data_IF_971220797757
#
_entry.id   IF_971220797757
#
_cell.length_a   1.000
_cell.length_b   1.000
_cell.length_c   1.000
_cell.angle_alpha   90.00
_cell.angle_beta   90.00
_cell.angle_gamma   90.00
#
_symmetry.space_group_name_H-M   'P 1'
#
loop_
_entity.id
_entity.type
_entity.pdbx_description
1 polymer ?
#
# COMPACT_ATOMS: atom_id res chain seq x y z
N UNK A 1 33.21 -2.20 19.57
CA UNK A 1 34.62 -2.72 20.20
C UNK A 1 35.37 -1.90 19.27
N UNK A 2 35.83 -0.93 20.30
CA UNK A 2 37.32 0.24 19.71
C UNK A 2 38.59 -1.19 19.26
N UNK A 3 39.20 -1.04 18.43
CA UNK A 3 39.82 -1.97 17.64
C UNK A 3 41.28 -0.66 17.98
N UNK A 4 42.58 -1.76 18.82
CA UNK A 4 43.94 -0.94 18.90
C UNK A 4 44.08 -0.06 17.41
N UNK A 5 44.53 1.13 17.38
CA UNK A 5 44.73 2.24 16.87
C UNK A 5 46.40 1.49 15.52
N UNK A 6 46.02 1.18 14.60
CA UNK A 6 47.27 0.66 13.93
C UNK A 6 47.45 -1.03 13.27
N UNK A 7 46.84 -1.65 14.04
CA UNK A 7 46.89 -3.39 13.72
C UNK A 7 45.81 -3.52 12.67
N UNK A 8 46.51 -3.52 11.69
CA UNK A 8 45.38 -4.21 10.22
C UNK A 8 45.15 -5.70 10.18
N UNK A 9 44.10 -6.13 10.05
CA UNK A 9 43.90 -7.62 9.92
C UNK A 9 43.80 -7.98 8.44
N UNK A 10 44.98 -8.86 8.29
CA UNK A 10 44.96 -9.42 6.71
C UNK A 10 43.93 -10.73 6.49
N UNK A 11 42.92 -10.48 5.29
CA UNK A 11 42.43 -10.77 5.21
C UNK A 11 42.51 -12.25 3.84
N UNK A 12 42.06 -13.55 4.22
CA UNK A 12 42.79 -14.10 2.74
C UNK A 12 41.10 -14.62 2.08
N UNK A 13 41.07 -14.31 0.57
CA UNK A 13 40.47 -14.41 0.15
C UNK A 13 40.52 -15.78 -0.96
N UNK A 14 39.01 -16.32 -1.22
CA UNK A 14 39.37 -17.75 -2.46
C UNK A 14 39.35 -17.01 -3.69
N UNK A 15 39.60 -17.74 -4.82
CA UNK A 15 39.35 -18.21 -5.99
C UNK A 15 37.94 -17.01 -6.59
N UNK A 16 37.35 -16.86 -6.18
CA UNK A 16 35.94 -16.41 -6.28
C UNK A 16 36.04 -15.26 -5.59
N UNK A 17 36.84 -14.64 -4.68
CA UNK A 17 36.54 -13.19 -4.25
C UNK A 17 36.26 -13.50 -2.42
N UNK A 18 35.63 -14.27 -2.34
CA UNK A 18 35.37 -14.65 -1.30
C UNK A 18 35.98 -14.43 -0.29
N UNK A 19 36.31 -13.59 1.02
CA UNK A 19 36.83 -13.68 1.84
C UNK A 19 36.90 -15.36 3.14
N UNK A 20 37.75 -15.35 3.28
CA UNK A 20 37.33 -17.12 3.78
C UNK A 20 38.78 -16.72 5.25
N UNK A 21 37.50 -18.12 6.35
CA UNK A 21 38.06 -18.04 7.87
C UNK A 21 37.61 -17.02 8.57
N UNK A 22 38.08 -17.09 9.98
CA UNK A 22 37.46 -16.04 10.60
C UNK A 22 37.94 -14.62 10.99
N UNK A 23 39.10 -14.29 9.95
CA UNK A 23 39.06 -12.74 9.47
C UNK A 23 38.13 -12.40 8.26
N UNK A 24 37.87 -13.29 7.58
CA UNK A 24 36.75 -13.07 6.71
C UNK A 24 35.34 -13.06 6.93
N UNK A 25 35.06 -13.45 7.77
CA UNK A 25 33.66 -13.63 8.56
C UNK A 25 33.69 -12.05 9.60
N UNK A 26 35.04 -11.32 9.95
CA UNK A 26 35.18 -10.54 11.03
C UNK A 26 34.89 -9.01 10.06
N UNK A 27 35.72 -9.79 9.07
CA UNK A 27 35.46 -8.24 7.98
C UNK A 27 33.82 -8.30 7.05
N UNK A 28 33.23 -9.62 7.24
CA UNK A 28 31.64 -9.10 6.37
C UNK A 28 30.84 -8.51 8.02
N UNK A 29 31.31 -8.73 8.86
CA UNK A 29 30.52 -8.57 10.06
C UNK A 29 30.74 -6.48 10.18
N UNK A 30 32.14 -6.35 9.79
CA UNK A 30 32.24 -5.32 9.89
C UNK A 30 31.68 -4.17 8.82
N UNK A 31 31.63 -4.87 7.89
CA UNK A 31 31.34 -3.98 6.65
C UNK A 31 29.65 -4.05 6.82
N UNK A 32 28.96 -5.35 7.33
CA UNK A 32 27.68 -4.78 7.80
C UNK A 32 27.52 -3.72 9.09
N UNK A 33 28.35 -3.32 10.07
CA UNK A 33 28.37 -2.57 10.51
C UNK A 33 27.94 -1.45 10.09
N UNK A 34 29.00 -0.73 8.59
CA UNK A 34 29.51 0.42 8.11
C UNK A 34 28.12 0.80 6.90
N UNK A 35 27.83 -0.44 6.48
CA UNK A 35 26.60 -0.52 5.55
C UNK A 35 25.26 0.09 6.50
N UNK A 36 24.96 -0.29 7.37
CA UNK A 36 23.71 0.14 8.69
C UNK A 36 23.64 1.55 8.84
N UNK A 37 25.64 1.93 8.94
CA UNK A 37 25.69 3.28 9.25
C UNK A 37 25.69 4.13 8.60
N UNK A 38 25.92 4.29 7.13
CA UNK A 38 26.16 5.02 6.16
C UNK A 38 25.65 4.90 5.14
N UNK A 39 24.59 4.40 4.76
CA UNK A 39 23.66 3.65 3.79
C UNK A 39 22.31 4.14 4.24
N UNK A 40 21.94 4.90 3.45
CA UNK A 40 20.37 5.35 4.21
C UNK A 40 19.19 3.74 3.33
N UNK A 41 18.71 4.17 4.21
CA UNK A 41 16.98 2.76 4.00
C UNK A 41 16.37 3.29 2.86
N UNK A 42 16.18 4.57 2.39
CA UNK A 42 15.10 5.27 1.36
C UNK A 42 15.70 4.67 0.27
N UNK A 43 17.32 4.65 0.20
CA UNK A 43 17.76 4.37 -1.41
C UNK A 43 17.62 2.66 -1.88
N UNK A 44 16.71 2.48 -3.04
CA UNK A 44 16.48 1.78 -3.27
C UNK A 44 17.74 0.67 -3.89
N UNK A 45 17.63 1.42 -5.18
CA UNK A 45 19.25 0.71 -5.68
C UNK A 45 20.51 1.03 -5.49
N UNK A 46 20.79 0.02 -4.92
CA UNK A 46 22.18 0.12 -4.92
C UNK A 46 23.13 0.59 -5.81
N UNK A 47 23.37 0.29 -7.40
CA UNK A 47 23.67 1.11 -8.57
C UNK A 47 23.50 2.44 -8.55
N UNK A 48 22.98 3.13 -7.57
CA UNK A 48 22.62 4.52 -7.84
C UNK A 48 24.06 5.04 -7.69
N UNK A 49 24.20 6.20 -8.67
CA UNK A 49 25.22 7.31 -8.48
C UNK A 49 25.28 8.20 -7.13
N UNK A 50 24.08 8.03 -6.43
CA UNK A 50 23.99 8.80 -5.80
C UNK A 50 24.39 8.13 -3.92
N UNK A 51 25.13 7.31 -4.59
CA UNK A 51 25.39 6.05 -2.87
C UNK A 51 27.28 5.77 -3.40
N UNK A 52 27.74 6.28 -4.31
CA UNK A 52 28.96 6.43 -4.66
C UNK A 52 30.32 7.02 -3.65
N UNK A 53 29.70 8.46 -3.29
CA UNK A 53 30.44 8.96 -2.67
C UNK A 53 30.28 8.66 -1.17
N UNK A 54 28.95 7.54 -0.27
CA UNK A 54 29.12 6.82 0.54
C UNK A 54 29.99 5.05 0.38
N UNK A 55 29.66 4.89 -0.65
CA UNK A 55 31.03 3.77 -1.17
C UNK A 55 32.24 3.97 -0.84
N UNK A 56 32.61 5.24 -1.57
CA UNK A 56 34.20 5.25 -1.15
C UNK A 56 34.62 5.24 0.32
N UNK A 57 33.27 6.20 1.24
CA UNK A 57 33.89 5.96 2.57
C UNK A 57 33.69 4.78 3.28
N UNK A 58 32.68 4.12 3.02
CA UNK A 58 32.72 2.53 3.65
C UNK A 58 34.00 1.65 3.44
N UNK A 59 34.61 1.99 2.11
CA UNK A 59 35.70 1.31 1.77
C UNK A 59 36.87 1.74 2.10
N UNK A 60 36.81 3.38 2.34
CA UNK A 60 38.13 3.63 3.14
C UNK A 60 38.82 3.44 4.50
N UNK A 61 37.10 3.35 5.41
CA UNK A 61 36.97 2.59 6.45
C UNK A 61 37.33 0.84 6.87
N UNK A 62 37.22 0.84 5.51
CA UNK A 62 37.65 -1.02 5.52
C UNK A 62 38.88 -0.98 5.24
N UNK A 63 39.52 -0.33 4.50
CA UNK A 63 40.89 -0.29 4.40
C UNK A 63 41.58 0.25 5.34
N UNK A 64 41.22 1.03 6.06
CA UNK A 64 41.84 1.34 7.54
C UNK A 64 42.10 0.18 8.78
N UNK A 65 40.98 -0.60 8.18
CA UNK A 65 40.58 -1.61 9.53
C UNK A 65 41.35 -2.79 8.76
N UNK A 66 41.32 -3.06 7.62
CA UNK A 66 41.46 -4.13 7.46
C UNK A 66 42.79 -4.32 6.16
N UNK A 67 43.86 -5.60 5.86
CA UNK A 67 44.53 -4.94 4.80
C UNK A 67 44.16 -6.37 3.74
N UNK A 68 43.07 -5.18 2.76
CA UNK A 68 42.38 -6.23 1.45
C UNK A 68 43.26 -5.82 0.70
N UNK A 69 43.62 -6.01 -0.48
CA UNK A 69 43.67 -5.82 -1.93
C UNK A 69 42.49 -4.83 -2.81
N UNK A 70 43.26 -3.56 -3.37
CA UNK A 70 42.01 -3.23 -4.05
C UNK A 70 41.75 -3.87 -5.52
N UNK A 71 42.20 -4.67 -5.83
CA UNK A 71 41.51 -6.12 -6.87
C UNK A 71 39.84 -6.63 -6.03
N UNK A 72 40.35 -6.47 -4.52
CA UNK A 72 38.90 -7.20 -4.12
C UNK A 72 37.89 -6.17 -3.86
N UNK A 73 37.72 -4.92 -4.03
CA UNK A 73 37.09 -3.43 -4.02
C UNK A 73 35.87 -4.29 -4.81
N UNK A 74 35.35 -4.51 -5.55
CA UNK A 74 34.10 -4.59 -6.47
C UNK A 74 33.49 -5.98 -5.59
N UNK A 75 34.45 -7.06 -5.20
CA UNK A 75 33.52 -8.20 -5.04
C UNK A 75 33.17 -7.53 -3.15
N UNK A 76 33.60 -6.89 -2.51
CA UNK A 76 33.04 -6.33 -0.90
C UNK A 76 32.07 -5.24 -1.54
N UNK A 77 32.77 -4.82 -2.49
CA UNK A 77 31.05 -3.76 -2.88
C UNK A 77 30.19 -4.46 -3.23
N UNK A 78 30.11 -5.70 -3.98
CA UNK A 78 28.72 -6.20 -4.06
C UNK A 78 28.48 -7.47 -3.11
N UNK A 79 28.80 -7.93 -1.95
CA UNK A 79 28.74 -8.15 -0.36
C UNK A 79 28.28 -7.18 0.62
N UNK A 80 28.55 -5.62 0.06
CA UNK A 80 27.75 -4.38 0.46
C UNK A 80 26.51 -4.09 0.22
N UNK A 81 26.21 -4.45 -0.81
CA UNK A 81 24.82 -4.10 -1.86
C UNK A 81 23.94 -5.36 -1.27
N UNK A 82 24.88 -6.77 -1.21
CA UNK A 82 23.63 -7.54 -0.78
C UNK A 82 23.64 -7.37 1.08
N UNK A 83 24.34 -7.07 1.69
CA UNK A 83 23.85 -7.16 2.81
C UNK A 83 22.69 -5.76 3.21
N UNK A 84 22.89 -4.37 2.81
CA UNK A 84 22.05 -3.27 2.21
C UNK A 84 20.56 -4.12 2.10
N UNK A 85 20.65 -4.94 0.76
CA UNK A 85 19.32 -5.51 0.58
C UNK A 85 18.71 -6.68 1.88
N UNK A 86 19.66 -7.39 2.28
CA UNK A 86 18.90 -8.29 3.56
C UNK A 86 18.76 -7.42 4.69
N UNK A 87 19.64 -6.24 4.91
CA UNK A 87 19.10 -5.34 6.19
C UNK A 87 17.92 -5.15 5.74
N UNK A 88 17.62 -4.58 5.10
CA UNK A 88 15.82 -4.07 4.41
C UNK A 88 14.88 -4.90 4.60
N UNK A 89 15.52 -5.96 3.87
CA UNK A 89 14.79 -7.27 3.97
C UNK A 89 14.35 -7.76 5.33
N UNK A 90 14.99 -7.59 6.54
CA UNK A 90 15.01 -8.16 7.72
C UNK A 90 14.17 -6.86 8.41
N UNK A 91 14.16 -5.63 8.45
CA UNK A 91 13.64 -4.61 9.15
C UNK A 91 12.15 -4.40 8.17
N UNK A 92 11.80 -5.17 7.09
CA UNK A 92 10.50 -5.55 6.30
C UNK A 92 9.55 -6.70 6.97
N UNK A 93 10.89 -7.75 7.38
CA UNK A 93 10.40 -9.01 8.08
C UNK A 93 9.55 -8.67 9.98
N UNK A 94 10.45 -7.69 10.48
CA UNK A 94 10.63 -8.10 11.71
C UNK A 94 9.93 -6.38 12.37
N UNK A 95 9.96 -5.96 11.69
CA UNK A 95 9.20 -4.01 11.51
C UNK A 95 7.57 -4.12 11.08
N UNK A 96 7.54 -4.16 9.78
CA UNK A 96 6.57 -4.06 9.05
C UNK A 96 5.59 -5.26 9.16
N UNK A 97 5.96 -6.99 8.93
CA UNK A 97 4.86 -7.78 8.52
C UNK A 97 4.45 -8.33 9.78
N UNK A 98 5.20 -8.26 10.98
CA UNK A 98 5.10 -8.23 12.40
C UNK A 98 4.01 -7.36 12.71
N UNK A 99 4.23 -5.99 12.58
CA UNK A 99 3.43 -4.62 13.23
C UNK A 99 2.27 -4.36 11.74
N UNK A 100 1.89 -5.74 10.77
CA UNK A 100 0.70 -5.20 10.26
C UNK A 100 -0.31 -6.20 10.77
N UNK A 101 -1.43 -4.99 11.20
CA UNK A 101 -2.72 -5.42 11.78
C UNK A 101 -3.09 -6.21 11.12
N UNK A 102 -3.10 -6.05 9.43
CA UNK A 102 -3.91 -7.01 8.36
C UNK A 102 -3.13 -7.46 7.62
N UNK A 103 -2.85 -8.55 8.37
CA UNK A 103 -2.17 -9.12 7.57
C UNK A 103 -2.60 -10.66 6.27
N UNK A 104 -2.30 -9.64 5.53
CA UNK A 104 -2.39 -10.89 3.63
C UNK A 104 -1.92 -12.10 3.49
N UNK A 105 -2.53 -12.92 3.21
CA UNK A 105 -2.20 -14.12 2.34
C UNK A 105 -1.70 -14.64 1.22
N UNK A 106 -1.99 -13.38 0.10
CA UNK A 106 -1.83 -13.62 -1.15
C UNK A 106 -0.70 -13.95 -1.74
N UNK A 107 0.21 -14.55 -0.96
CA UNK A 107 1.90 -15.01 -1.24
C UNK A 107 2.32 -13.70 -2.62
N UNK A 108 3.27 -14.42 -3.44
CA UNK A 108 4.04 -13.40 -4.12
C UNK A 108 2.91 -12.70 -5.37
N UNK A 109 1.92 -13.30 -5.62
CA UNK A 109 0.81 -13.12 -5.84
C UNK A 109 -0.08 -12.17 -5.97
N UNK A 110 0.10 -11.63 -4.88
CA UNK A 110 -0.75 -10.13 -5.11
C UNK A 110 -2.26 -10.06 -5.10
N UNK A 111 -2.75 -8.71 -5.33
CA UNK A 111 -4.72 -8.74 -5.99
C UNK A 111 -4.05 -8.90 -7.13
N UNK A 112 -3.47 -8.58 -7.95
CA UNK A 112 -3.32 -8.27 -9.38
C UNK A 112 -3.80 -10.41 -10.04
N UNK A 113 -2.74 -11.42 -9.64
CA UNK A 113 -3.09 -12.23 -10.04
C UNK A 113 -4.17 -13.02 -9.29
N UNK A 114 -4.38 -13.05 -8.00
CA UNK A 114 -5.97 -12.88 -7.31
C UNK A 114 -6.99 -12.46 -8.38
N UNK A 115 -7.17 -11.19 -8.57
CA UNK A 115 -8.13 -10.90 -9.43
C UNK A 115 -8.24 -11.36 -11.02
N UNK A 116 -6.75 -11.35 -11.74
CA UNK A 116 -7.08 -12.30 -12.84
C UNK A 116 -7.66 -13.97 -12.77
N UNK A 117 -7.25 -14.64 -11.36
CA UNK A 117 -7.73 -15.87 -11.58
C UNK A 117 -9.25 -15.70 -11.12
N UNK A 118 -9.74 -15.16 -10.71
CA UNK A 118 -11.30 -14.85 -10.44
C UNK A 118 -11.65 -14.42 -11.76
N UNK A 119 -11.51 -13.47 -12.40
CA UNK A 119 -12.04 -12.69 -13.56
C UNK A 119 -12.39 -13.87 -14.49
N UNK A 120 -11.03 -14.72 -14.53
CA UNK A 120 -11.39 -16.48 -15.36
C UNK A 120 -12.51 -17.39 -15.09
N UNK A 121 -13.20 -16.73 -13.80
CA UNK A 121 -13.61 -18.14 -13.60
C UNK A 121 -15.26 -17.15 -13.13
N UNK A 122 -15.38 -15.85 -13.07
CA UNK A 122 -16.77 -15.32 -12.88
C UNK A 122 -16.39 -14.28 -13.93
N UNK A 123 -16.12 -14.05 -14.97
CA UNK A 123 -15.83 -13.48 -16.08
C UNK A 123 -16.30 -11.77 -14.97
N UNK A 124 -15.93 -11.37 -14.28
CA UNK A 124 -16.46 -9.65 -13.61
C UNK A 124 -15.45 -9.62 -12.85
N UNK A 125 -14.73 -8.55 -12.89
CA UNK A 125 -13.69 -7.69 -12.42
C UNK A 125 -14.07 -7.42 -10.51
N UNK A 126 -13.39 -7.61 -10.07
CA UNK A 126 -13.58 -7.43 -8.13
C UNK A 126 -13.97 -6.13 -7.83
N UNK A 127 -14.89 -5.83 -7.04
CA UNK A 127 -14.34 -4.94 -6.19
C UNK A 127 -12.92 -4.68 -5.40
N UNK A 128 -12.55 -3.45 -4.84
CA UNK A 128 -11.47 -3.67 -3.88
C UNK A 128 -11.21 -3.90 -2.90
N UNK A 129 -12.66 -4.13 -2.12
CA UNK A 129 -12.87 -4.84 -0.39
C UNK A 129 -12.72 -6.10 -0.43
N UNK A 130 -13.83 -6.54 -1.83
CA UNK A 130 -13.55 -8.13 -2.10
C UNK A 130 -12.41 -8.99 -2.40
N UNK A 131 -11.39 -8.38 -2.97
CA UNK A 131 -10.67 -8.65 -3.12
C UNK A 131 -8.85 -8.77 -1.88
N UNK A 132 -9.68 -7.27 -1.14
CA UNK A 132 -8.95 -7.45 0.16
C UNK A 132 -9.16 -8.66 0.86
N UNK A 133 -10.88 -9.05 0.97
CA UNK A 133 -11.21 -10.00 2.11
C UNK A 133 -10.69 -11.36 1.48
N UNK A 134 -10.81 -11.77 -0.19
CA UNK A 134 -9.82 -12.79 -0.62
C UNK A 134 -8.62 -12.89 -0.53
N UNK A 135 -7.99 -11.80 -0.25
CA UNK A 135 -6.44 -12.08 0.19
C UNK A 135 -5.97 -12.20 1.39
N UNK A 136 -7.07 -12.19 2.44
CA UNK A 136 -7.01 -12.75 3.66
C UNK A 136 -7.72 -13.75 4.42
N UNK A 137 -8.43 -14.28 3.41
CA UNK A 137 -9.22 -15.47 3.78
C UNK A 137 -8.37 -16.78 3.42
N UNK A 138 -8.72 -18.02 4.48
CA UNK A 138 -7.67 -19.04 4.07
C UNK A 138 -8.49 -19.90 2.67
N UNK A 139 -8.59 -21.14 2.64
CA UNK A 139 -8.37 -21.95 1.51
C UNK A 139 -9.98 -22.77 1.83
N UNK A 140 -9.89 -22.59 3.49
CA UNK A 140 -11.33 -23.10 3.74
C UNK A 140 -12.45 -21.98 4.12
N UNK A 141 -11.94 -21.10 3.38
CA UNK A 141 -13.00 -19.50 3.01
C UNK A 141 -12.84 -18.97 4.83
N UNK A 142 -12.21 -19.42 5.66
CA UNK A 142 -12.88 -18.87 7.63
C UNK A 142 -11.04 -17.39 7.24
N UNK A 143 -11.69 -16.36 7.77
CA UNK A 143 -10.99 -15.29 7.92
C UNK A 143 -10.45 -15.50 9.38
N UNK A 144 -8.85 -16.24 9.89
CA UNK A 144 -8.12 -16.15 10.87
C UNK A 144 -7.86 -15.59 11.88
N UNK A 145 -8.11 -14.11 11.17
CA UNK A 145 -7.57 -13.02 12.22
C UNK A 145 -8.40 -11.76 12.62
N UNK A 146 -8.82 -12.07 14.02
CA UNK A 146 -9.92 -11.27 14.43
C UNK A 146 -10.02 -9.74 13.90
N UNK A 147 -9.03 -9.01 13.67
CA UNK A 147 -8.80 -7.44 13.45
C UNK A 147 -9.62 -7.47 11.94
N UNK A 148 -8.76 -8.64 11.13
CA UNK A 148 -9.82 -8.85 9.42
C UNK A 148 -11.21 -8.98 9.57
N UNK A 149 -11.55 -10.21 10.51
CA UNK A 149 -13.45 -10.21 11.03
C UNK A 149 -13.70 -9.21 10.80
N UNK A 150 -13.63 -8.32 12.42
CA UNK A 150 -14.27 -6.70 12.39
C UNK A 150 -14.33 -5.86 11.34
N UNK A 151 -13.27 -6.08 10.43
CA UNK A 151 -13.38 -5.27 8.86
C UNK A 151 -14.38 -6.13 7.58
N UNK A 152 -13.87 -6.95 8.02
CA UNK A 152 -14.98 -8.07 6.97
C UNK A 152 -16.54 -7.31 7.38
N UNK A 153 -17.04 -7.77 8.54
CA UNK A 153 -18.19 -7.42 9.12
C UNK A 153 -18.65 -6.15 8.73
N UNK A 154 -17.63 -4.72 9.44
CA UNK A 154 -18.07 -3.07 8.28
C UNK A 154 -17.90 -3.33 6.94
N UNK A 155 -17.32 -4.12 6.48
CA UNK A 155 -17.34 -3.93 4.76
C UNK A 155 -18.52 -4.74 4.19
N UNK A 156 -19.74 -6.00 5.08
CA UNK A 156 -20.73 -6.18 4.90
C UNK A 156 -21.41 -5.36 4.71
N UNK A 157 -21.94 -4.48 6.03
CA UNK A 157 -22.65 -3.35 6.79
C UNK A 157 -22.44 -2.37 5.61
N UNK A 158 -21.22 -2.11 4.83
CA UNK A 158 -21.35 -0.62 4.22
C UNK A 158 -21.99 -1.14 2.95
N UNK A 159 -21.80 -2.48 2.37
CA UNK A 159 -22.00 -3.25 1.23
C UNK A 159 -23.85 -2.99 1.19
N UNK A 160 -24.05 -3.15 2.03
CA UNK A 160 -25.84 -3.62 2.87
C UNK A 160 -26.89 -2.23 2.24
N UNK A 161 -26.01 -1.05 3.06
CA UNK A 161 -26.07 0.52 3.15
C UNK A 161 -25.85 0.83 1.28
N UNK A 162 -24.93 0.45 1.08
CA UNK A 162 -24.72 0.85 -0.62
C UNK A 162 -25.93 0.35 -1.01
N UNK A 163 -26.40 -1.17 -1.15
CA UNK A 163 -27.09 -1.25 -1.89
C UNK A 163 -28.87 -0.95 -1.44
N UNK A 164 -28.57 -0.44 -0.38
CA UNK A 164 -30.06 0.59 -0.20
C UNK A 164 -30.26 1.85 -0.04
N UNK A 165 -28.98 2.21 -0.91
CA UNK A 165 -28.82 3.90 -1.74
C UNK A 165 -28.59 4.50 -0.23
N UNK A 166 -28.08 3.94 0.87
CA UNK A 166 -28.08 5.08 1.62
C UNK A 166 -26.26 5.42 2.26
N UNK A 167 -25.77 4.77 1.79
CA UNK A 167 -24.41 4.54 1.10
C UNK A 167 -23.94 5.25 0.08
N UNK A 168 -23.01 6.03 0.15
CA UNK A 168 -22.40 6.30 -1.58
C UNK A 168 -21.03 6.21 -1.13
N UNK A 169 -20.48 5.11 -2.29
CA UNK A 169 -18.76 4.48 -2.45
C UNK A 169 -18.24 5.80 -3.25
N UNK A 170 -17.47 7.27 -3.02
CA UNK A 170 -17.48 7.88 -3.81
C UNK A 170 -15.21 8.09 -3.72
N UNK A 171 -14.72 7.45 -5.17
CA UNK A 171 -13.11 7.67 -5.25
C UNK A 171 -12.08 6.95 -4.51
N UNK A 172 -11.69 7.43 -4.26
CA UNK A 172 -10.85 6.90 -2.86
C UNK A 172 -11.39 6.93 -1.70
N UNK A 173 -12.68 6.99 -1.49
CA UNK A 173 -13.30 6.79 0.28
C UNK A 173 -14.28 5.96 -0.53
N UNK A 174 -13.70 4.53 -0.70
CA UNK A 174 -14.12 3.29 -1.45
C UNK A 174 -14.67 2.46 0.13
N UNK A 175 -15.54 1.56 0.23
CA UNK A 175 -16.19 0.56 1.61
C UNK A 175 -14.93 0.25 2.16
N UNK A 176 -13.89 -0.12 1.39
CA UNK A 176 -12.62 -0.76 2.06
C UNK A 176 -12.21 0.16 3.00
N UNK A 177 -12.02 1.50 2.08
CA UNK A 177 -11.26 2.58 2.91
C UNK A 177 -11.99 3.29 4.21
N UNK A 178 -13.52 3.28 4.05
CA UNK A 178 -14.57 3.33 5.38
C UNK A 178 -14.11 2.42 6.54
N UNK A 179 -14.32 1.12 6.37
CA UNK A 179 -14.13 0.36 7.19
C UNK A 179 -12.66 0.26 7.81
N UNK A 180 -11.91 0.50 6.85
CA UNK A 180 -10.73 0.45 7.43
C UNK A 180 -10.21 1.61 8.38
N UNK A 181 -11.37 2.87 8.84
CA UNK A 181 -11.01 4.10 9.78
C UNK A 181 -9.68 4.64 9.56
N UNK A 182 -8.73 5.03 8.45
CA UNK A 182 -7.52 5.48 8.39
C UNK A 182 -7.56 6.38 7.75
N UNK A 183 -7.79 7.96 8.14
CA UNK A 183 -8.09 9.12 7.42
C UNK A 183 -6.89 9.45 7.16
N UNK A 184 -6.36 9.25 8.25
CA UNK A 184 -4.63 10.34 8.26
C UNK A 184 -3.52 9.94 7.47
N UNK A 185 -3.65 8.86 7.31
CA UNK A 185 -2.65 8.07 6.67
C UNK A 185 -3.35 6.67 5.55
N UNK A 186 -3.26 7.09 4.14
CA UNK A 186 -4.55 6.05 3.08
C UNK A 186 -3.09 5.46 3.20
N UNK A 187 -3.30 3.95 3.48
CA UNK A 187 -2.27 3.21 3.62
C UNK A 187 -2.52 3.28 1.73
N UNK A 188 -1.05 3.38 1.49
CA UNK A 188 -0.47 3.34 -0.38
C UNK A 188 -0.85 1.52 -0.19
N UNK A 189 -1.89 0.88 -0.61
CA UNK A 189 -2.07 -0.24 -0.74
C UNK A 189 -1.31 -0.61 -2.04
N UNK A 190 -0.45 -1.18 -2.28
CA UNK A 190 0.53 -1.65 -3.08
C UNK A 190 0.00 -2.33 -4.10
N UNK A 191 -0.44 -2.13 -5.28
CA UNK A 191 -0.58 -1.79 -6.56
C UNK A 191 0.62 -2.01 -7.45
N UNK A 192 0.85 -3.11 -7.92
CA UNK A 192 1.53 -3.28 -8.74
C UNK A 192 2.04 -2.41 -9.59
N UNK A 193 3.28 -2.08 -10.29
CA UNK A 193 4.07 -1.12 -10.85
C UNK A 193 4.10 0.61 -10.34
N UNK A 194 5.24 1.11 -11.02
CA UNK A 194 5.67 2.35 -10.22
C UNK A 194 4.77 3.35 -10.47
N UNK A 195 3.90 3.48 -11.44
CA UNK A 195 3.09 4.22 -11.62
C UNK A 195 1.14 4.25 -12.02
N UNK A 196 1.24 3.11 -11.23
CA UNK A 196 -0.33 2.63 -11.28
C UNK A 196 -1.28 3.63 -10.00
N UNK A 197 -2.30 4.51 -10.42
CA UNK A 197 -3.01 4.72 -9.30
C UNK A 197 -4.17 3.81 -8.91
N UNK A 198 -4.51 3.69 -7.76
CA UNK A 198 -5.55 3.07 -7.53
C UNK A 198 -6.88 3.32 -8.38
N UNK A 199 -7.46 4.28 -8.74
CA UNK A 199 -8.51 4.75 -9.41
C UNK A 199 -8.43 4.19 -11.11
N UNK A 200 -6.76 3.96 -11.11
CA UNK A 200 -6.76 2.77 -12.19
C UNK A 200 -6.53 1.59 -12.27
N UNK A 201 -6.78 1.12 -11.61
CA UNK A 201 -6.58 -0.17 -11.37
C UNK A 201 -7.78 -1.15 -10.78
N UNK A 202 -8.48 0.07 -10.04
CA UNK A 202 -10.08 -0.54 -9.07
C UNK A 202 -10.69 0.29 -10.10
N UNK A 203 -11.95 0.01 -10.40
CA UNK A 203 -13.28 0.77 -11.56
C UNK A 203 -13.59 1.66 -10.08
N UNK A 204 -13.31 2.54 -9.45
CA UNK A 204 -13.43 3.35 -8.53
C UNK A 204 -14.63 4.98 -9.09
N UNK A 205 -15.61 4.78 -8.42
CA UNK A 205 -16.64 5.83 -9.18
C UNK A 205 -15.42 7.03 -8.95
N UNK A 206 -14.84 7.75 -10.23
CA UNK A 206 -13.89 9.07 -10.12
C UNK A 206 -15.47 9.91 -9.91
N UNK A 207 -15.32 11.07 -8.51
CA UNK A 207 -16.00 11.74 -8.27
C UNK A 207 -15.33 13.43 -8.98
N UNK A 208 -15.90 13.45 -10.01
CA UNK A 208 -15.90 15.06 -10.32
C UNK A 208 -16.31 16.16 -8.93
N UNK A 209 -15.60 17.35 -9.19
CA UNK A 209 -15.87 18.29 -7.97
C UNK A 209 -17.53 18.60 -7.93
N UNK A 210 -18.16 18.31 -8.90
CA UNK A 210 -19.98 18.43 -8.83
C UNK A 210 -20.64 17.77 -7.80
N UNK A 211 -19.31 15.76 -8.15
CA UNK A 211 -20.49 15.30 -7.20
C UNK A 211 -19.95 15.21 -5.71
N UNK A 212 -18.67 15.67 -5.51
CA UNK A 212 -18.19 16.08 -3.94
C UNK A 212 -18.95 17.06 -3.30
N UNK A 213 -19.97 18.16 -4.65
CA UNK A 213 -20.27 19.48 -3.53
C UNK A 213 -21.88 18.87 -4.02
N UNK A 214 -22.30 17.95 -4.27
CA UNK A 214 -23.55 17.12 -4.53
C UNK A 214 -23.80 16.28 -3.07
N UNK A 215 -22.67 15.80 -2.86
CA UNK A 215 -22.21 15.04 -1.15
C UNK A 215 -22.44 15.70 -0.82
N UNK A 216 -21.79 17.15 -0.23
CA UNK A 216 -21.77 18.02 0.84
C UNK A 216 -22.65 18.84 0.75
N UNK A 217 -23.59 19.05 0.04
CA UNK A 217 -25.04 19.61 -0.09
C UNK A 217 -25.87 18.28 0.39
N UNK A 218 -26.05 17.26 -0.03
CA UNK A 218 -27.08 16.16 0.78
C UNK A 218 -26.69 15.99 2.30
N UNK A 219 -25.05 15.96 2.85
CA UNK A 219 -25.17 16.18 3.97
C UNK A 219 -25.94 17.36 4.57
N UNK A 220 -25.74 18.31 4.25
CA UNK A 220 -26.12 19.86 4.52
C UNK A 220 -27.95 19.80 5.13
N UNK A 221 -28.36 18.93 3.86
CA UNK A 221 -29.88 18.90 3.90
C UNK A 221 -30.38 17.58 4.92
N UNK A 222 -29.65 16.62 5.01
CA UNK A 222 -29.68 15.71 6.01
C UNK A 222 -29.23 16.01 7.49
N UNK A 223 -28.71 17.38 7.36
CA UNK A 223 -28.51 17.88 8.98
C UNK A 223 -29.46 19.07 9.35
N UNK A 224 -30.17 19.33 8.37
CA UNK A 224 -31.36 20.59 8.18
C UNK A 224 -32.27 19.81 8.45
N UNK A 225 -32.73 18.74 8.10
CA UNK A 225 -33.85 17.25 8.26
C UNK A 225 -34.25 17.83 9.71
N UNK A 226 -32.64 16.66 10.23
CA UNK A 226 -32.57 16.99 12.04
C UNK A 226 -33.02 18.04 12.37
N UNK A 227 -32.93 19.40 12.33
CA UNK A 227 -33.08 20.31 13.06
C UNK A 227 -34.50 20.60 12.82
N UNK A 228 -35.21 20.16 11.69
CA UNK A 228 -36.69 20.58 11.30
C UNK A 228 -37.14 19.21 12.04
N UNK A 229 -36.94 18.46 12.19
CA UNK A 229 -37.86 17.41 13.19
C UNK A 229 -37.77 18.01 14.40
N UNK A 230 -36.79 18.34 15.29
CA UNK A 230 -36.30 18.60 16.25
C UNK A 230 -37.22 19.69 16.97
N UNK A 231 -37.84 20.71 15.75
CA UNK A 231 -38.42 21.98 15.61
C UNK A 231 -40.13 21.96 15.82
N UNK A 232 -40.32 20.80 14.60
CA UNK A 232 -41.39 20.71 14.78
C UNK A 232 -42.17 19.82 16.10
N UNK A 233 -41.34 18.66 16.44
CA UNK A 233 -41.56 17.73 17.65
C UNK A 233 -41.22 19.17 19.50
N UNK A 234 -41.21 20.33 18.98
CA UNK A 234 -41.18 21.18 20.03
C UNK A 234 -42.62 22.34 20.14
N UNK A 235 -43.40 21.78 18.79
CA UNK A 235 -44.29 22.41 18.78
C UNK A 235 -45.52 22.08 18.20
N UNK A 236 -45.82 20.71 18.19
CA UNK A 236 -46.78 19.63 18.05
C UNK A 236 -47.09 19.77 16.75
N UNK A 237 -46.55 19.47 15.81
CA UNK A 237 -46.53 19.77 14.35
C UNK A 237 -45.71 18.88 13.64
N UNK A 238 -46.32 17.76 13.02
CA UNK A 238 -45.74 16.90 12.38
C UNK A 238 -45.38 17.13 11.09
N UNK A 239 -44.16 16.64 11.02
CA UNK A 239 -43.13 17.30 9.96
C UNK A 239 -43.96 16.47 8.71
N UNK A 240 -44.31 17.00 7.73
CA UNK A 240 -44.61 16.86 6.26
C UNK A 240 -43.40 16.52 5.63
N UNK A 241 -42.88 15.54 5.26
CA UNK A 241 -41.90 15.55 3.82
C UNK A 241 -42.52 14.46 2.88
N UNK A 242 -43.56 14.94 2.07
CA UNK A 242 -44.15 14.23 1.42
C UNK A 242 -43.43 14.14 0.21
N UNK A 243 -43.21 12.49 -0.67
CA UNK A 243 -42.58 12.32 -1.47
C UNK A 243 -43.48 12.54 -3.10
N UNK A 244 -43.61 13.73 -3.14
CA UNK A 244 -44.76 13.84 -4.16
C UNK A 244 -43.27 14.29 -5.58
N UNK A 245 -43.29 13.89 -6.46
CA UNK A 245 -42.47 13.93 -7.79
C UNK A 245 -41.63 14.54 -8.16
N UNK A 246 -40.23 13.13 -7.99
CA UNK A 246 -38.91 12.94 -8.02
C UNK A 246 -39.07 12.74 -9.70
N UNK A 247 -39.44 13.63 -11.44
CA UNK A 247 -39.37 12.87 -12.16
C UNK A 247 -38.24 11.99 -12.00
N UNK A 248 -38.97 10.71 -12.79
CA UNK A 248 -38.00 9.78 -13.30
C UNK A 248 -36.96 10.23 -13.92
N UNK A 249 -35.78 10.80 -13.94
CA UNK A 249 -34.70 11.41 -15.34
C UNK A 249 -34.31 10.00 -15.93
N UNK A 250 -34.61 9.08 -16.93
CA UNK A 250 -34.22 8.11 -17.89
C UNK A 250 -33.18 8.57 -18.14
N UNK A 251 -32.35 8.62 -17.69
CA UNK A 251 -30.65 8.89 -18.34
C UNK A 251 -30.30 8.26 -19.30
N UNK A 252 -31.19 6.86 -19.33
CA UNK A 252 -30.59 6.40 -20.77
C UNK A 252 -31.09 6.89 -22.27
N UNK A 253 -32.43 7.53 -22.26
CA UNK A 253 -32.46 8.56 -23.59
C UNK A 253 -31.78 9.63 -23.69
N UNK A 254 -31.16 10.01 -22.73
CA UNK A 254 -30.34 11.55 -22.96
C UNK A 254 -29.37 11.34 -23.78
N UNK A 255 -28.36 10.17 -23.74
CA UNK A 255 -27.26 9.71 -24.46
C UNK A 255 -27.53 9.50 -25.89
N UNK A 256 -28.40 8.83 -26.40
CA UNK A 256 -28.67 8.74 -27.91
C UNK A 256 -28.88 10.53 -28.68
N UNK A 257 -29.53 11.44 -27.94
CA UNK A 257 -29.75 12.44 -28.95
C UNK A 257 -28.74 12.90 -28.95
N UNK A 258 -27.45 12.89 -28.66
CA UNK A 258 -26.46 13.70 -28.64
C UNK A 258 -24.99 12.94 -29.81
N UNK A 259 -26.09 11.88 -30.08
CA UNK A 259 -24.85 10.79 -31.21
C UNK A 259 -25.28 11.18 -32.49
N UNK A 260 -26.50 11.90 -33.08
CA UNK A 260 -27.22 12.09 -34.51
C UNK A 260 -26.45 13.64 -34.89
N UNK A 261 -25.74 14.16 -34.64
CA UNK A 261 -25.49 15.43 -34.81
C UNK A 261 -23.75 15.02 -35.53
N UNK A 262 -23.72 14.07 -36.12
CA UNK A 262 -22.01 13.74 -36.94
C UNK A 262 -22.57 13.16 -38.31
N UNK A 263 -22.99 13.23 -39.29
CA UNK A 263 -23.46 12.95 -40.41
C UNK A 263 -23.78 13.86 -41.09
N UNK A 264 -22.80 14.84 -41.91
CA UNK A 264 -22.44 15.57 -43.26
C UNK A 264 -21.60 15.81 -43.35
#
# INVERSE_FOLDING_TARGET
MARKRGERIIVTFDEKGQSEGKHGDELMSWIGVLIREHIPIWIQDWKSRDLDGLKEITWKETVTSFTVDDFFWSTCLKSCGETATNFRHDLYKTEIRTNNEYTSRGGRDGYRKLDQKKFKNTRKWENRDGLWLDSRTSSDGELKDPACKKVSELIMEYNTQESQDTFESVGTSDVLTQALSRPKHPVRIRGQLKFIKQSQYFNLNRSSNRDNEVLAMRREIEELKVLVRGLCAKKDVEPSFDQENVPTVDLHNSFKASCSIQEK
#
